data_IF_815599084678
#
_entry.id   IF_815599084678
#
_cell.length_a   1.000
_cell.length_b   1.000
_cell.length_c   1.000
_cell.angle_alpha   90.00
_cell.angle_beta   90.00
_cell.angle_gamma   90.00
#
_symmetry.space_group_name_H-M   'P 1'
#
loop_
_entity.id
_entity.type
_entity.pdbx_description
1 polymer ?
#
# COMPACT_ATOMS: atom_id res chain seq x y z
N UNK A 1 -20.11 -14.04 26.36
CA UNK A 1 -19.81 -12.76 26.83
C UNK A 1 -18.68 -12.21 27.48
N UNK A 2 -17.26 -11.95 26.24
CA UNK A 2 -16.14 -11.01 27.84
C UNK A 2 -16.18 -9.70 26.37
N UNK A 3 -16.02 -8.89 27.11
CA UNK A 3 -16.24 -7.31 26.33
C UNK A 3 -14.73 -7.42 26.12
N UNK A 4 -14.70 -6.22 24.76
CA UNK A 4 -13.36 -5.97 24.82
C UNK A 4 -12.81 -4.79 25.57
N UNK A 5 -12.15 -5.11 26.26
CA UNK A 5 -11.95 -4.25 27.39
C UNK A 5 -9.91 -3.60 27.11
N UNK A 6 -9.36 -4.81 26.10
CA UNK A 6 -8.44 -4.61 25.33
C UNK A 6 -7.83 -3.75 24.32
N UNK A 7 -8.74 -3.10 23.25
CA UNK A 7 -8.83 -1.87 22.79
C UNK A 7 -7.96 -0.97 23.52
N UNK A 8 -9.25 -0.46 24.61
CA UNK A 8 -9.22 0.71 25.20
C UNK A 8 -7.92 0.53 25.80
N UNK A 9 -7.57 -0.14 26.69
CA UNK A 9 -6.26 -0.29 27.34
C UNK A 9 -5.02 0.13 26.22
N UNK A 10 -4.80 0.26 24.95
CA UNK A 10 -4.07 0.28 24.09
C UNK A 10 -4.21 2.33 23.55
N UNK A 11 -5.11 2.16 23.51
CA UNK A 11 -5.68 3.75 23.50
C UNK A 11 -5.49 4.46 24.55
N UNK A 12 -5.54 4.53 25.66
CA UNK A 12 -4.95 4.95 27.18
C UNK A 12 -3.60 5.27 27.27
N UNK A 13 -2.67 4.69 27.01
CA UNK A 13 -1.47 4.67 26.42
C UNK A 13 -1.19 5.27 25.75
N UNK A 14 -1.47 5.13 24.61
CA UNK A 14 -0.96 6.36 22.94
C UNK A 14 -1.21 7.50 23.24
N UNK A 15 -2.50 7.45 24.03
CA UNK A 15 -2.90 9.16 24.57
C UNK A 15 -2.04 9.40 26.04
N UNK A 16 -1.03 9.27 26.72
CA UNK A 16 -0.38 9.22 27.77
C UNK A 16 0.84 9.88 27.56
N UNK A 17 1.24 8.70 25.90
CA UNK A 17 2.56 9.72 25.28
C UNK A 17 2.65 10.64 25.16
N UNK A 18 1.08 10.98 23.94
CA UNK A 18 0.68 12.75 23.71
C UNK A 18 1.05 13.72 24.70
N UNK A 19 0.52 13.76 25.80
CA UNK A 19 0.31 14.04 26.91
C UNK A 19 2.05 15.09 27.44
N UNK A 20 3.00 13.76 27.07
CA UNK A 20 3.84 14.47 27.83
C UNK A 20 5.08 15.86 26.30
N UNK A 21 4.44 15.96 25.43
CA UNK A 21 4.94 17.00 24.63
C UNK A 21 4.07 18.84 25.51
N UNK A 22 5.39 19.43 25.52
CA UNK A 22 5.31 20.66 25.87
C UNK A 22 4.53 21.65 24.55
N UNK A 23 3.36 21.71 25.02
CA UNK A 23 2.79 22.61 24.29
C UNK A 23 2.97 24.38 23.58
N UNK A 24 3.53 24.78 23.53
CA UNK A 24 3.85 26.39 22.98
C UNK A 24 3.29 26.31 21.50
N UNK A 25 1.92 26.50 21.76
CA UNK A 25 1.04 27.18 20.10
C UNK A 25 1.05 28.25 19.98
N UNK A 26 2.47 28.87 19.55
CA UNK A 26 2.15 30.59 18.96
C UNK A 26 1.24 30.79 17.45
N UNK A 27 0.05 31.02 17.89
CA UNK A 27 -0.69 31.21 16.49
C UNK A 27 -0.10 32.64 16.09
N UNK A 28 1.05 32.91 15.06
CA UNK A 28 0.94 34.21 14.65
C UNK A 28 -0.33 34.07 13.40
N UNK A 29 -1.04 35.61 13.91
CA UNK A 29 -1.63 36.11 13.17
C UNK A 29 -1.12 37.09 12.00
N UNK A 30 -1.52 36.69 10.69
CA UNK A 30 -0.26 37.48 9.80
C UNK A 30 -1.46 38.64 9.19
N UNK A 31 -0.89 39.71 9.98
CA UNK A 31 -1.67 41.05 9.56
C UNK A 31 -1.80 41.64 8.04
N UNK A 32 -2.54 41.19 7.00
CA UNK A 32 -2.04 41.62 5.57
C UNK A 32 -2.88 43.01 5.75
N UNK A 33 -1.93 43.92 5.15
CA UNK A 33 -2.49 44.95 4.97
C UNK A 33 -2.70 45.06 3.44
N UNK A 34 -3.49 45.46 2.98
CA UNK A 34 -4.01 45.23 1.44
C UNK A 34 -2.88 46.29 1.09
N UNK A 35 -2.21 46.75 0.05
CA UNK A 35 -1.71 48.23 -0.24
C UNK A 35 -1.83 47.29 -1.70
N UNK A 36 -2.68 47.79 -2.66
CA UNK A 36 -2.67 47.46 -4.16
C UNK A 36 -1.55 48.48 -4.99
N UNK A 37 -0.60 47.27 -5.10
CA UNK A 37 -0.26 47.39 -6.41
C UNK A 37 -0.37 46.61 -7.76
N UNK A 38 -1.03 46.94 -8.47
CA UNK A 38 -1.21 45.86 -10.08
C UNK A 38 0.50 45.75 -10.33
N UNK A 39 0.89 44.09 -9.88
CA UNK A 39 1.74 43.75 -10.02
C UNK A 39 1.93 43.13 -11.73
N UNK A 40 2.02 43.69 -12.98
CA UNK A 40 2.02 42.86 -13.89
C UNK A 40 2.72 41.90 -14.29
N UNK A 41 2.17 40.82 -13.72
CA UNK A 41 2.74 39.49 -14.21
C UNK A 41 3.02 39.07 -15.71
N UNK A 42 4.14 38.93 -16.07
CA UNK A 42 4.66 38.31 -17.23
C UNK A 42 4.06 37.14 -17.36
N UNK A 43 3.22 36.61 -18.37
CA UNK A 43 2.69 35.50 -19.19
C UNK A 43 3.72 34.89 -18.58
N UNK A 44 3.37 33.67 -17.60
CA UNK A 44 5.08 32.41 -17.44
C UNK A 44 3.94 31.66 -18.43
N UNK A 45 4.76 31.74 -19.65
CA UNK A 45 4.98 30.63 -20.61
C UNK A 45 5.49 29.23 -20.74
N UNK A 46 4.51 28.56 -19.90
CA UNK A 46 4.73 27.23 -19.14
C UNK A 46 5.01 26.24 -20.90
N UNK A 47 5.94 26.18 -21.08
CA UNK A 47 6.29 25.26 -21.92
C UNK A 47 6.61 24.04 -21.60
N UNK A 48 5.29 23.24 -21.03
CA UNK A 48 5.78 21.24 -20.77
C UNK A 48 6.77 20.65 -21.58
N UNK A 49 7.94 21.19 -21.56
CA UNK A 49 8.82 20.36 -22.22
C UNK A 49 8.65 19.26 -22.40
N UNK A 50 7.65 18.22 -22.51
CA UNK A 50 8.13 16.64 -22.54
C UNK A 50 9.58 16.44 -23.12
N UNK A 51 10.27 15.97 -21.56
CA UNK A 51 11.52 15.44 -21.81
C UNK A 51 10.93 14.20 -22.58
N UNK A 52 11.69 13.39 -23.73
CA UNK A 52 11.30 12.31 -23.98
C UNK A 52 11.61 11.48 -22.92
N UNK A 53 10.52 10.46 -23.09
CA UNK A 53 10.63 9.55 -22.04
C UNK A 53 12.07 8.54 -22.27
N UNK A 54 13.25 8.93 -21.73
CA UNK A 54 13.99 8.38 -21.74
C UNK A 54 13.80 7.29 -21.29
N UNK A 55 13.99 6.15 -22.16
CA UNK A 55 13.55 4.53 -22.04
C UNK A 55 14.59 3.83 -20.85
N UNK A 56 14.84 4.25 -19.51
CA UNK A 56 15.09 4.09 -18.50
C UNK A 56 15.13 2.85 -18.35
N UNK A 57 14.57 2.20 -18.41
CA UNK A 57 14.34 0.43 -18.25
C UNK A 57 13.93 -0.66 -18.95
N UNK A 58 14.48 -1.70 -18.87
CA UNK A 58 14.01 -2.74 -20.36
C UNK A 58 12.35 -3.36 -20.10
N UNK A 59 12.07 -2.74 -18.84
CA UNK A 59 10.49 -3.24 -18.79
C UNK A 59 9.74 -1.43 -18.47
N UNK A 60 8.33 -1.64 -18.49
CA UNK A 60 7.47 -0.33 -18.65
C UNK A 60 6.86 -0.11 -17.13
N UNK A 61 8.00 0.68 -16.57
CA UNK A 61 7.61 1.75 -15.22
C UNK A 61 7.04 2.84 -15.20
N UNK A 62 5.85 2.90 -14.61
CA UNK A 62 5.13 3.98 -13.97
C UNK A 62 5.33 4.79 -13.12
N UNK A 63 4.94 6.37 -13.06
CA UNK A 63 5.64 6.91 -11.75
C UNK A 63 4.90 7.72 -11.61
N UNK A 64 4.01 8.19 -10.70
CA UNK A 64 3.09 9.36 -10.21
C UNK A 64 4.05 10.08 -9.08
N UNK A 65 4.31 11.49 -8.75
CA UNK A 65 5.01 11.81 -7.66
C UNK A 65 3.79 12.97 -7.10
N UNK A 66 4.24 13.19 -5.63
CA UNK A 66 3.27 14.03 -4.57
C UNK A 66 2.62 14.81 -5.91
N UNK A 67 3.36 15.51 -6.49
CA UNK A 67 3.02 16.75 -7.21
C UNK A 67 1.95 16.34 -8.55
N UNK A 68 2.51 15.03 -9.09
CA UNK A 68 1.24 14.94 -10.08
C UNK A 68 -0.22 14.57 -9.60
N UNK A 69 0.03 13.78 -8.29
CA UNK A 69 -1.13 13.10 -7.56
C UNK A 69 -2.14 14.08 -7.21
N UNK A 70 -2.08 15.22 -6.33
CA UNK A 70 -1.96 16.72 -6.22
C UNK A 70 -2.82 17.42 -7.26
N UNK A 71 -1.46 17.65 -8.42
CA UNK A 71 -2.67 18.18 -9.06
C UNK A 71 -2.94 17.44 -10.36
N UNK A 72 -3.64 16.42 -10.37
CA UNK A 72 -4.94 15.38 -10.83
C UNK A 72 -5.91 15.16 -10.01
N UNK A 73 -5.64 16.10 -8.62
CA UNK A 73 -6.93 16.07 -7.95
C UNK A 73 -7.43 14.53 -7.23
N UNK A 74 -6.58 13.95 -7.31
CA UNK A 74 -6.71 13.04 -6.91
C UNK A 74 -6.78 12.58 -5.82
N UNK A 75 -7.84 11.40 -4.60
CA UNK A 75 -8.47 11.56 -3.18
C UNK A 75 -8.04 10.71 -2.70
N UNK A 76 -8.16 9.48 -3.40
CA UNK A 76 -8.11 7.92 -3.08
C UNK A 76 -7.13 6.84 -3.88
N UNK A 77 -6.39 6.08 -2.84
CA UNK A 77 -5.33 5.49 -4.05
C UNK A 77 -5.76 4.77 -5.42
N UNK A 78 -7.16 4.17 -5.26
CA UNK A 78 -7.90 3.26 -6.27
C UNK A 78 -8.23 4.42 -7.30
N UNK A 79 -8.18 5.73 -7.47
CA UNK A 79 -8.14 6.65 -8.41
C UNK A 79 -7.17 7.12 -8.82
N UNK A 80 -6.03 7.01 -8.02
CA UNK A 80 -4.61 7.60 -8.74
C UNK A 80 -4.20 5.71 -8.96
N UNK A 81 -4.35 4.64 -9.16
CA UNK A 81 -3.99 3.27 -9.60
C UNK A 81 -4.85 3.41 -11.07
N UNK A 82 -6.43 3.63 -11.19
CA UNK A 82 -7.09 3.62 -12.60
C UNK A 82 -6.47 4.52 -13.24
N UNK A 83 -4.83 5.45 -13.40
CA UNK A 83 -4.14 6.28 -14.25
C UNK A 83 -2.98 5.98 -14.85
N UNK A 84 -2.67 4.71 -14.20
CA UNK A 84 -1.65 3.70 -14.69
C UNK A 84 -2.45 2.90 -15.85
N UNK A 85 -1.47 2.90 -17.33
CA UNK A 85 -1.86 2.13 -18.08
C UNK A 85 -2.08 0.43 -18.19
N UNK A 86 -2.65 0.03 -18.51
CA UNK A 86 -2.62 -1.50 -18.36
C UNK A 86 -2.63 -2.01 -17.22
N UNK A 87 -3.83 -1.51 -15.80
CA UNK A 87 -4.25 -1.18 -14.42
C UNK A 87 -6.04 -1.70 -15.05
N UNK A 88 -6.62 -2.27 -14.06
CA UNK A 88 -7.79 -2.35 -14.16
C UNK A 88 -7.71 -2.70 -12.59
N UNK A 89 -8.88 -1.42 -11.98
CA UNK A 89 -9.18 -1.32 -10.24
C UNK A 89 -10.61 -1.53 -10.44
N UNK A 90 -11.06 -2.63 -9.26
CA UNK A 90 -12.43 -3.41 -9.12
C UNK A 90 -12.61 -2.97 -7.90
N UNK A 91 -13.54 -2.11 -8.03
CA UNK A 91 -14.20 -0.96 -6.82
C UNK A 91 -15.77 -1.82 -6.46
N UNK A 92 -15.47 -2.18 -5.04
CA UNK A 92 -16.78 -3.21 -4.39
C UNK A 92 -17.74 -2.23 -3.62
N UNK A 93 -17.89 -1.26 -3.90
CA UNK A 93 -18.76 -0.38 -3.23
C UNK A 93 -18.48 1.09 -3.18
N UNK A 94 -17.88 2.15 -4.11
CA UNK A 94 -17.41 3.21 -3.85
C UNK A 94 -16.68 4.00 -2.72
N UNK A 95 -16.84 4.67 -1.36
CA UNK A 95 -15.58 5.04 -0.88
C UNK A 95 -15.53 3.79 0.17
N UNK A 96 -16.69 3.07 0.64
CA UNK A 96 -16.06 1.98 1.41
C UNK A 96 -16.09 0.97 0.96
N UNK A 97 -15.79 1.02 -0.45
CA UNK A 97 -15.41 -0.47 -1.15
C UNK A 97 -14.11 -0.87 -0.95
N UNK A 98 -13.73 -1.92 -0.96
CA UNK A 98 -12.46 -2.98 -1.21
C UNK A 98 -12.43 -2.67 -2.64
N UNK A 99 -10.92 -2.43 -2.71
CA UNK A 99 -10.33 -1.84 -3.92
C UNK A 99 -9.17 -2.82 -4.29
N UNK A 100 -9.34 -3.52 -5.30
CA UNK A 100 -8.43 -4.33 -5.67
C UNK A 100 -7.25 -4.33 -7.22
N UNK A 101 -6.47 -4.42 -7.32
CA UNK A 101 -5.67 -3.55 -8.55
C UNK A 101 -4.94 -5.27 -9.17
N UNK A 102 -5.33 -5.25 -10.84
CA UNK A 102 -4.95 -6.16 -11.30
C UNK A 102 -4.26 -5.44 -12.89
N UNK A 103 -2.95 -5.73 -12.99
CA UNK A 103 -2.30 -5.82 -13.98
C UNK A 103 -2.37 -6.58 -14.99
N UNK A 104 -2.71 -5.69 -16.30
CA UNK A 104 -2.75 -6.43 -17.87
C UNK A 104 -3.66 -7.75 -17.67
N UNK A 105 -4.75 -7.52 -16.48
CA UNK A 105 -6.08 -8.68 -16.26
C UNK A 105 -5.96 -9.77 -15.92
N UNK A 106 -4.50 -9.59 -15.42
CA UNK A 106 -3.45 -10.85 -14.73
C UNK A 106 -4.53 -11.51 -13.54
N UNK A 107 -5.45 -11.09 -12.92
CA UNK A 107 -5.55 -10.58 -11.57
C UNK A 107 -5.10 -10.35 -10.36
N UNK A 108 -5.47 -9.47 -9.52
CA UNK A 108 -5.52 -9.33 -8.40
C UNK A 108 -4.47 -9.99 -7.27
N UNK A 109 -4.35 -11.11 -7.77
CA UNK A 109 -3.65 -12.16 -6.76
C UNK A 109 -1.96 -12.26 -7.22
N UNK A 110 -1.93 -11.63 -8.51
CA UNK A 110 -0.80 -11.83 -9.12
C UNK A 110 -0.08 -10.50 -9.62
N UNK A 111 -0.76 -9.77 -8.58
CA UNK A 111 0.05 -7.79 -8.60
C UNK A 111 0.48 -8.10 -6.59
N UNK A 112 1.74 -7.88 -7.20
CA UNK A 112 1.90 -7.25 -5.53
C UNK A 112 2.02 -6.14 -5.50
N UNK A 113 1.77 -5.08 -3.99
CA UNK A 113 1.64 -4.18 -3.40
C UNK A 113 2.84 -4.20 -3.00
N UNK A 114 4.16 -3.07 -2.85
CA UNK A 114 4.77 -2.87 -1.94
C UNK A 114 4.56 -1.61 -1.70
N UNK A 115 4.56 -1.57 -0.20
CA UNK A 115 4.72 -0.46 1.47
C UNK A 115 6.46 -0.06 1.51
N UNK A 116 6.87 1.17 1.18
CA UNK A 116 8.18 1.09 1.72
C UNK A 116 9.39 0.14 1.13
N UNK A 117 9.03 -0.52 0.02
CA UNK A 117 9.58 -1.20 -0.44
C UNK A 117 9.80 -2.95 0.38
N UNK A 118 8.67 -3.25 0.66
CA UNK A 118 8.50 -4.12 1.56
C UNK A 118 7.03 -4.88 0.96
N UNK A 119 7.06 -6.09 0.73
CA UNK A 119 5.98 -6.78 -0.09
C UNK A 119 4.65 -6.90 0.90
N UNK A 120 3.67 -6.70 1.22
CA UNK A 120 2.23 -6.69 1.56
C UNK A 120 1.44 -8.10 1.01
N UNK A 121 0.86 -8.42 2.39
CA UNK A 121 0.58 -9.75 1.80
C UNK A 121 -1.16 -9.79 2.46
N UNK A 122 -2.02 -10.47 1.82
CA UNK A 122 -3.64 -11.06 2.95
C UNK A 122 -3.41 -12.50 1.97
N UNK A 123 -3.37 -13.33 2.74
CA UNK A 123 -3.38 -14.85 3.18
C UNK A 123 -4.23 -15.46 3.16
N UNK A 124 -5.27 -14.95 3.12
CA UNK A 124 -7.04 -15.34 2.98
C UNK A 124 -6.92 -15.09 2.10
N UNK A 125 -7.51 -13.93 1.34
CA UNK A 125 -7.91 -13.69 0.13
C UNK A 125 -7.46 -13.49 -1.13
N UNK A 126 -5.78 -13.49 -1.03
CA UNK A 126 -4.75 -13.63 -2.00
C UNK A 126 -4.68 -12.45 -2.43
N UNK A 127 -5.37 -11.41 -2.25
CA UNK A 127 -5.50 -10.26 -2.94
C UNK A 127 -5.20 -8.46 -1.82
N UNK A 128 -4.83 -7.60 -2.23
CA UNK A 128 -4.98 -6.24 -1.53
C UNK A 128 -5.40 -5.33 -2.18
N UNK A 129 -6.20 -5.11 -0.36
CA UNK A 129 -7.25 -3.44 -0.50
C UNK A 129 -6.45 -2.47 -0.44
N UNK A 130 -6.40 -2.01 -1.52
CA UNK A 130 -5.47 -0.58 -1.85
C UNK A 130 -5.99 0.62 -1.40
N UNK A 131 -7.25 0.25 -1.42
CA UNK A 131 -8.07 1.67 -0.74
C UNK A 131 -7.75 1.59 1.12
N UNK A 132 -7.33 1.33 1.63
CA UNK A 132 -6.85 1.09 2.88
C UNK A 132 -5.49 2.16 3.24
N UNK A 133 -5.14 2.24 2.04
CA UNK A 133 -4.00 3.30 2.19
C UNK A 133 -4.33 4.43 1.77
N UNK A 134 -3.84 5.61 2.54
CA UNK A 134 -3.95 6.97 2.22
C UNK A 134 -2.95 7.52 1.49
N UNK A 135 -3.65 8.48 0.60
CA UNK A 135 -2.89 9.37 -0.76
C UNK A 135 -1.78 10.21 0.32
N UNK A 136 -2.41 10.66 1.42
CA UNK A 136 -1.97 11.96 2.08
C UNK A 136 -0.40 11.82 2.42
N UNK A 137 0.17 11.05 2.38
CA UNK A 137 1.55 10.92 3.14
C UNK A 137 2.34 9.76 1.78
N UNK A 138 2.13 9.89 0.68
CA UNK A 138 2.60 9.22 -0.49
C UNK A 138 3.36 10.28 -1.05
N UNK A 139 4.69 9.86 -1.10
CA UNK A 139 5.52 10.85 -1.95
C UNK A 139 5.86 10.35 -3.26
N UNK A 140 5.86 8.79 -3.87
CA UNK A 140 5.90 8.71 -5.31
C UNK A 140 4.85 7.36 -5.11
N UNK A 141 3.90 6.69 -6.23
CA UNK A 141 3.39 5.60 -6.33
C UNK A 141 4.04 5.04 -7.92
N UNK A 142 4.64 4.26 -7.59
CA UNK A 142 4.58 3.42 -9.39
C UNK A 142 4.79 2.14 -9.17
N UNK A 143 4.36 1.88 -10.82
CA UNK A 143 3.78 0.81 -10.90
C UNK A 143 4.58 0.38 -12.10
N UNK A 144 5.64 -1.20 -12.27
CA UNK A 144 6.04 -1.51 -12.52
C UNK A 144 5.57 -3.00 -13.23
N UNK A 145 5.24 -3.32 -14.93
CA UNK A 145 5.21 -4.54 -15.16
C UNK A 145 5.87 -5.02 -15.69
N UNK A 146 6.23 -6.74 -15.43
CA UNK A 146 7.42 -7.37 -15.42
C UNK A 146 8.28 -6.94 -14.36
N UNK A 147 9.30 -7.02 -14.51
CA UNK A 147 10.79 -6.77 -13.75
C UNK A 147 11.05 -5.38 -13.79
N UNK A 148 11.38 -4.85 -12.01
CA UNK A 148 11.58 -3.26 -12.15
C UNK A 148 13.41 -3.29 -12.40
N UNK A 149 13.54 -1.87 -12.78
CA UNK A 149 14.96 -1.85 -12.42
C UNK A 149 15.65 -1.71 -10.96
N UNK A 150 14.82 -1.79 -9.88
CA UNK A 150 15.47 -1.98 -8.96
C UNK A 150 15.95 -3.19 -8.32
N UNK A 151 17.00 -3.75 -8.56
CA UNK A 151 17.76 -5.36 -8.79
C UNK A 151 17.50 -5.54 -7.05
N UNK A 152 17.66 -4.32 -5.72
CA UNK A 152 17.79 -4.62 -4.57
C UNK A 152 16.90 -4.79 -4.05
N UNK A 153 16.33 -5.91 -4.13
CA UNK A 153 14.57 -6.13 -3.74
C UNK A 153 14.40 -7.53 -3.49
N UNK A 154 12.97 -7.48 -2.78
CA UNK A 154 13.24 -9.27 -2.71
C UNK A 154 12.57 -10.05 -3.46
N UNK A 155 12.92 -11.57 -2.96
CA UNK A 155 12.38 -12.42 -4.00
C UNK A 155 11.10 -12.41 -4.37
N UNK A 156 10.19 -12.15 -3.56
CA UNK A 156 9.02 -12.31 -3.75
C UNK A 156 8.25 -10.86 -4.42
N UNK A 157 9.34 -9.55 -4.59
CA UNK A 157 8.81 -8.92 -5.85
C UNK A 157 9.36 -9.12 -7.17
N UNK A 158 10.09 -10.32 -7.17
CA UNK A 158 10.66 -10.62 -8.52
C UNK A 158 9.56 -11.63 -8.95
N UNK A 159 9.26 -12.23 -8.30
CA UNK A 159 7.65 -13.25 -8.17
C UNK A 159 6.88 -13.10 -8.98
N UNK A 160 6.51 -11.63 -9.06
CA UNK A 160 5.26 -11.00 -9.04
C UNK A 160 5.26 -10.57 -10.62
N UNK A 161 4.13 -10.21 -11.43
CA UNK A 161 3.71 -10.05 -12.58
C UNK A 161 3.63 -8.44 -12.78
N UNK A 162 3.28 -7.91 -11.85
CA UNK A 162 3.14 -6.77 -11.59
C UNK A 162 3.89 -5.96 -10.20
N UNK A 163 4.39 -5.07 -9.89
CA UNK A 163 4.53 -4.53 -8.39
C UNK A 163 4.28 -3.01 -8.50
N UNK A 164 3.15 -2.82 -7.61
CA UNK A 164 2.52 -1.77 -6.87
C UNK A 164 3.51 -1.14 -5.73
N UNK A 165 4.09 -0.34 -6.18
CA UNK A 165 4.87 0.57 -5.34
C UNK A 165 4.40 1.58 -4.34
N UNK A 166 3.89 1.96 -3.41
CA UNK A 166 3.87 2.84 -2.27
C UNK A 166 4.89 3.63 -1.63
N UNK A 167 5.50 4.33 -1.65
CA UNK A 167 6.47 5.20 -1.32
C UNK A 167 6.08 6.21 -0.06
N UNK A 168 6.26 6.04 0.92
CA UNK A 168 6.11 7.37 1.74
C UNK A 168 6.61 8.50 1.98
N UNK A 169 6.39 9.54 2.62
CA UNK A 169 6.85 10.74 2.53
C UNK A 169 8.11 10.61 3.20
N UNK A 170 9.65 10.86 3.32
CA UNK A 170 10.59 11.41 4.61
C UNK A 170 10.48 12.31 4.76
N UNK A 171 10.73 12.53 6.88
CA UNK A 171 10.98 13.54 6.76
C UNK A 171 12.10 14.84 5.85
N UNK A 172 11.78 15.95 5.65
CA UNK A 172 13.03 17.16 5.16
C UNK A 172 12.22 18.25 5.91
N UNK A 173 13.50 18.74 6.63
CA UNK A 173 13.34 20.07 7.30
C UNK A 173 14.25 21.12 6.61
N UNK A 174 13.39 22.46 6.69
CA UNK A 174 14.70 23.26 5.99
C UNK A 174 15.10 23.70 7.20
N UNK A 175 16.51 24.52 7.17
CA UNK A 175 17.69 24.74 8.08
C UNK A 175 17.20 25.42 9.48
N UNK A 176 17.56 25.01 10.67
CA UNK A 176 17.19 25.41 11.29
C UNK A 176 15.58 24.56 11.97
N UNK A 177 14.65 23.97 11.07
CA UNK A 177 13.37 23.50 11.38
C UNK A 177 13.74 22.08 11.93
N UNK A 178 13.21 22.11 13.31
CA UNK A 178 12.92 20.06 14.04
C UNK A 178 11.78 19.59 13.93
N UNK A 179 10.64 20.30 13.77
CA UNK A 179 9.18 19.83 13.78
C UNK A 179 8.44 20.32 12.27
N UNK A 180 7.81 19.50 12.27
CA UNK A 180 6.96 19.99 11.04
C UNK A 180 5.04 19.31 11.44
N UNK A 181 4.47 20.08 11.68
CA UNK A 181 2.90 19.84 11.84
C UNK A 181 1.71 20.00 10.99
N UNK A 182 1.51 19.04 9.65
CA UNK A 182 0.15 19.58 9.12
C UNK A 182 -1.00 18.66 9.70
N UNK A 183 -2.20 19.28 9.51
CA UNK A 183 -3.63 19.22 9.46
C UNK A 183 -4.13 19.59 8.51
N UNK A 184 -4.93 18.40 7.75
CA UNK A 184 -5.55 18.93 6.70
C UNK A 184 -6.99 18.24 7.09
N UNK A 185 -8.26 18.29 6.83
CA UNK A 185 -9.74 18.32 6.47
C UNK A 185 -10.36 18.58 5.09
N UNK A 186 -10.63 17.03 4.47
CA UNK A 186 -11.81 17.42 3.56
C UNK A 186 -12.95 16.72 3.58
N UNK A 187 -14.02 17.39 3.05
CA UNK A 187 -15.17 17.08 2.96
C UNK A 187 -16.36 16.52 2.32
N UNK A 188 -17.05 16.18 1.78
CA UNK A 188 -18.08 16.14 0.74
C UNK A 188 -19.09 15.29 0.72
N UNK A 189 -19.89 15.07 -0.46
CA UNK A 189 -21.39 14.23 -0.35
C UNK A 189 -21.68 13.18 0.63
N UNK A 190 -22.60 12.81 0.88
CA UNK A 190 -23.17 11.77 1.80
C UNK A 190 -22.11 11.26 2.30
N UNK A 191 -21.96 12.73 3.79
CA UNK A 191 -21.35 12.33 4.97
C UNK A 191 -20.10 12.19 4.87
N UNK A 192 -19.41 12.28 3.95
CA UNK A 192 -18.05 12.11 3.47
C UNK A 192 -16.66 13.42 4.60
N UNK A 193 -16.36 12.70 5.29
CA UNK A 193 -15.37 13.55 6.35
C UNK A 193 -13.96 12.41 6.20
N UNK A 194 -12.96 13.17 6.02
CA UNK A 194 -11.23 12.89 6.16
C UNK A 194 -10.80 13.96 6.86
N UNK A 195 -10.25 13.76 8.04
CA UNK A 195 -9.01 14.66 9.18
C UNK A 195 -7.99 13.19 8.67
N UNK A 196 -6.92 14.20 8.57
CA UNK A 196 -5.77 13.71 8.70
C UNK A 196 -4.66 14.74 9.49
N UNK A 197 -3.48 13.70 10.23
CA UNK A 197 -2.92 14.60 10.80
C UNK A 197 -1.18 13.74 10.24
N UNK A 198 -0.50 14.93 10.01
CA UNK A 198 0.93 14.30 9.50
C UNK A 198 1.94 15.41 11.23
N UNK A 199 2.85 14.67 11.25
CA UNK A 199 3.98 14.88 12.53
C UNK A 199 5.40 15.01 11.96
N UNK A 200 6.06 15.91 11.71
CA UNK A 200 7.16 15.07 11.81
C UNK A 200 8.34 15.53 12.72
N UNK A 201 9.48 14.92 13.30
CA UNK A 201 10.05 15.38 14.31
C UNK A 201 11.93 14.60 13.92
N UNK A 202 12.67 15.95 14.05
CA UNK A 202 14.18 15.70 14.12
C UNK A 202 14.34 15.33 15.48
N UNK A 203 14.92 14.06 15.77
CA UNK A 203 15.27 13.30 16.78
C UNK A 203 16.77 13.10 16.84
N UNK A 204 17.43 14.40 16.31
CA UNK A 204 19.12 14.51 15.66
C UNK A 204 19.40 14.39 14.18
N UNK A 205 20.74 14.90 14.24
CA UNK A 205 20.92 15.20 13.26
C UNK A 205 20.63 13.94 12.03
N UNK A 206 20.99 12.57 12.93
CA UNK A 206 20.83 11.27 11.90
C UNK A 206 19.56 10.70 12.12
N UNK A 207 18.46 11.23 12.55
CA UNK A 207 17.72 10.59 13.36
C UNK A 207 16.14 11.18 12.85
N UNK A 208 15.07 10.99 12.08
CA UNK A 208 13.55 11.63 11.95
C UNK A 208 12.69 10.48 11.75
N UNK A 209 11.62 10.90 12.43
CA UNK A 209 10.46 10.08 13.32
C UNK A 209 9.43 11.00 11.88
N UNK A 210 8.58 10.26 11.59
CA UNK A 210 7.21 10.60 10.84
C UNK A 210 6.29 9.84 11.95
N UNK A 211 5.40 10.78 11.98
CA UNK A 211 3.75 9.84 12.40
C UNK A 211 2.47 10.73 11.60
N UNK A 212 1.83 9.69 11.08
CA UNK A 212 0.68 10.00 10.27
C UNK A 212 -0.70 9.25 10.56
N UNK A 213 -1.52 10.21 10.72
CA UNK A 213 -2.84 9.79 11.18
C UNK A 213 -3.86 10.25 10.33
N UNK A 214 -5.23 9.39 9.55
CA UNK A 214 -5.85 9.37 8.65
C UNK A 214 -7.47 8.79 9.65
N UNK A 215 -8.50 9.50 9.49
CA UNK A 215 -9.90 9.16 9.78
C UNK A 215 -10.75 9.25 8.92
N UNK A 216 -11.83 8.43 8.45
CA UNK A 216 -12.47 8.56 7.05
C UNK A 216 -13.74 7.99 7.84
N UNK A 217 -14.60 8.81 7.43
CA UNK A 217 -16.34 8.41 7.91
C UNK A 217 -17.18 8.59 6.41
N UNK A 218 -17.90 7.87 5.85
CA UNK A 218 -19.11 8.60 4.83
C UNK A 218 -20.21 7.56 5.42
N UNK A 219 -21.17 7.94 4.94
CA UNK A 219 -22.57 7.28 5.13
C UNK A 219 -22.73 6.48 3.60
N UNK A 220 -22.36 6.86 2.83
CA UNK A 220 -22.64 6.64 1.00
C UNK A 220 -23.26 6.38 0.53
N UNK A 221 -24.60 7.18 1.15
CA UNK A 221 -26.22 6.76 0.62
C UNK A 221 -25.99 7.77 -0.33
N UNK A 222 -26.31 7.00 -1.62
CA UNK A 222 -26.83 8.01 -2.66
C UNK A 222 -27.86 7.46 -3.57
N UNK A 223 -29.04 8.66 -4.26
CA UNK A 223 -29.97 7.99 -5.52
C UNK A 223 -29.16 7.74 -6.56
N UNK A 224 -29.88 6.49 -7.42
CA UNK A 224 -29.55 6.63 -8.44
C UNK A 224 -30.93 6.04 -9.32
N UNK A 225 -30.48 5.82 -10.89
CA UNK A 225 -31.66 5.62 -11.70
C UNK A 225 -31.66 3.65 -11.91
N UNK A 226 -32.29 2.87 -11.67
CA UNK A 226 -32.48 1.28 -12.08
C UNK A 226 -33.35 1.61 -13.45
N UNK A 227 -32.80 1.11 -14.66
CA UNK A 227 -33.38 0.71 -15.29
C UNK A 227 -33.41 -0.73 -15.99
N UNK A 228 -34.79 -1.19 -15.77
CA UNK A 228 -35.21 -2.16 -16.20
C UNK A 228 -36.02 -2.47 -17.67
N UNK A 229 -35.32 -2.30 -18.96
CA UNK A 229 -35.94 -2.56 -20.06
C UNK A 229 -36.55 -0.86 -20.26
N UNK A 230 -38.27 -0.77 -20.24
CA UNK A 230 -38.53 0.33 -20.02
C UNK A 230 -39.19 1.03 -18.84
N UNK A 231 -39.36 0.08 -17.48
CA UNK A 231 -39.14 0.79 -15.93
C UNK A 231 -38.00 1.15 -15.58
N UNK A 232 -37.79 2.49 -15.37
CA UNK A 232 -37.04 3.37 -14.80
C UNK A 232 -37.61 3.75 -13.40
N UNK A 233 -36.74 3.41 -12.30
CA UNK A 233 -37.31 3.99 -11.21
C UNK A 233 -35.99 4.77 -10.47
N UNK A 234 -36.43 5.55 -9.20
CA UNK A 234 -35.32 6.46 -8.18
C UNK A 234 -35.35 5.35 -6.96
N UNK A 235 -34.00 5.17 -7.22
CA UNK A 235 -33.77 4.12 -5.90
C UNK A 235 -32.67 4.75 -4.75
N UNK A 236 -32.05 4.32 -3.75
CA UNK A 236 -31.24 5.37 -2.84
C UNK A 236 -30.59 3.56 -2.49
N UNK A 237 -28.92 4.03 -3.15
CA UNK A 237 -28.23 3.02 -2.34
C UNK A 237 -27.79 3.12 -1.06
N UNK A 238 -28.12 2.04 -0.37
CA UNK A 238 -27.63 1.70 1.11
C UNK A 238 -26.58 0.81 1.43
N UNK A 239 -26.39 0.85 2.53
CA UNK A 239 -25.76 -0.03 3.41
C UNK A 239 -24.01 0.16 2.99
N UNK A 240 -23.98 1.24 2.66
CA UNK A 240 -22.57 1.75 1.42
C UNK A 240 -21.60 2.74 2.50
N UNK A 241 -22.17 2.53 3.58
CA UNK A 241 -21.29 3.13 4.92
C UNK A 241 -19.92 2.92 5.33
N UNK A 242 -19.21 3.83 5.67
CA UNK A 242 -17.92 3.22 6.37
C UNK A 242 -17.32 4.03 7.63
N UNK A 243 -16.62 3.14 8.33
CA UNK A 243 -15.89 4.18 9.09
C UNK A 243 -14.38 3.52 9.15
N UNK A 244 -13.23 4.46 9.12
CA UNK A 244 -12.12 3.87 9.42
C UNK A 244 -11.38 4.89 9.89
N UNK A 245 -10.12 4.39 10.83
CA UNK A 245 -9.19 5.02 11.46
C UNK A 245 -7.43 4.35 10.73
N UNK A 246 -6.96 5.17 10.15
CA UNK A 246 -5.20 4.54 9.85
C UNK A 246 -4.44 5.32 10.41
N UNK A 247 -3.42 4.90 10.98
CA UNK A 247 -2.04 5.16 11.62
C UNK A 247 -0.87 4.68 11.25
N UNK A 248 0.06 5.30 11.26
CA UNK A 248 1.69 5.44 10.87
C UNK A 248 2.47 5.75 11.81
N UNK A 249 4.03 5.31 12.09
CA UNK A 249 4.65 5.92 12.19
C UNK A 249 5.89 5.32 12.12
N UNK A 250 7.28 6.00 11.53
CA UNK A 250 8.25 5.56 10.59
C UNK A 250 9.09 6.70 11.29
N UNK A 251 10.20 5.64 11.82
CA UNK A 251 11.62 5.92 12.33
C UNK A 251 12.86 5.80 11.13
N UNK A 252 13.46 6.66 10.52
CA UNK A 252 14.26 7.10 9.44
C UNK A 252 15.93 7.30 10.88
N UNK A 253 16.74 6.22 10.37
CA UNK A 253 17.51 6.26 10.84
C UNK A 253 18.98 5.99 10.12
N UNK A 254 20.26 7.28 9.55
CA UNK A 254 21.28 6.92 9.02
C UNK A 254 22.50 6.96 10.03
N UNK A 255 23.13 5.76 9.72
CA UNK A 255 24.30 5.65 10.36
C UNK A 255 25.76 6.20 9.76
N UNK A 256 26.46 6.15 10.54
CA UNK A 256 27.78 7.08 10.31
C UNK A 256 28.62 6.50 9.09
N UNK A 257 28.32 5.69 8.68
CA UNK A 257 28.88 4.79 7.36
C UNK A 257 27.52 4.66 6.45
N UNK A 258 26.98 5.95 6.68
CA UNK A 258 25.82 6.21 5.60
C UNK A 258 24.80 4.75 5.35
N UNK A 259 25.29 3.92 6.22
CA UNK A 259 23.81 2.65 6.11
C UNK A 259 22.69 3.32 6.31
N UNK A 260 21.32 2.63 6.39
CA UNK A 260 19.96 3.09 6.16
C UNK A 260 19.07 2.20 7.10
N UNK A 261 18.56 2.81 8.08
CA UNK A 261 17.46 1.97 8.73
C UNK A 261 16.44 2.46 8.39
N UNK A 262 15.21 1.68 8.12
CA UNK A 262 14.28 2.36 8.21
C UNK A 262 12.93 1.37 9.14
N UNK A 263 12.17 1.90 10.06
CA UNK A 263 11.50 0.89 10.87
C UNK A 263 10.22 1.36 10.83
N UNK A 264 8.61 0.67 10.44
CA UNK A 264 8.00 1.34 9.97
C UNK A 264 6.80 0.27 10.94
N UNK A 265 5.93 1.07 11.79
CA UNK A 265 4.66 0.63 12.55
C UNK A 265 3.24 1.12 11.54
N UNK A 266 2.63 0.70 11.04
CA UNK A 266 0.83 0.85 10.42
C UNK A 266 0.25 -0.30 11.17
N UNK A 267 -1.28 0.33 11.17
CA UNK A 267 -2.30 0.29 11.57
C UNK A 267 -3.51 0.85 11.30
N UNK A 268 -4.56 -0.51 10.83
CA UNK A 268 -5.77 0.36 9.76
C UNK A 268 -7.14 -0.87 10.74
N UNK A 269 -8.00 0.01 11.05
CA UNK A 269 -9.23 -0.41 11.75
C UNK A 269 -10.16 0.17 10.50
N UNK A 270 -11.30 -1.20 10.16
CA UNK A 270 -12.53 -0.37 9.61
C UNK A 270 -13.89 -1.01 9.96
N UNK A 271 -14.92 -0.13 9.43
CA UNK A 271 -16.42 -1.24 9.83
C UNK A 271 -16.74 -0.59 8.69
N UNK A 272 -18.00 -1.45 7.45
CA UNK A 272 -18.54 -0.92 6.87
C UNK A 272 -19.50 -2.12 5.86
N UNK A 273 -20.27 -0.94 5.56
CA UNK A 273 -21.70 -1.61 4.36
C UNK A 273 -21.00 -2.39 3.91
N UNK A 274 -21.97 -3.53 3.41
CA UNK A 274 -21.44 -4.25 1.59
C UNK A 274 -22.89 -4.10 1.05
N UNK A 275 -23.08 -3.43 -0.24
CA UNK A 275 -24.26 -2.92 -0.48
C UNK A 275 -24.93 -4.26 -1.34
N UNK A 276 -23.83 -5.24 -1.66
CA UNK A 276 -24.27 -6.48 -2.41
C UNK A 276 -24.59 -5.63 -3.99
N UNK A 277 -24.58 -6.13 -4.98
CA UNK A 277 -25.32 -6.38 -6.20
C UNK A 277 -26.66 -5.74 -6.13
N UNK A 278 -27.13 -4.75 -7.18
CA UNK A 278 -27.77 -4.20 -7.76
C UNK A 278 -28.73 -4.82 -8.09
N UNK A 279 -29.90 -5.67 -7.65
CA UNK A 279 -30.79 -6.82 -8.53
C UNK A 279 -32.74 -6.15 -8.77
N UNK A 280 -32.74 -5.94 -9.51
CA UNK A 280 -34.53 -5.63 -9.55
C UNK A 280 -34.97 -6.11 -8.31
N UNK A 281 -36.05 -5.26 -7.94
CA UNK A 281 -36.84 -5.81 -6.77
C UNK A 281 -36.15 -6.16 -5.58
N UNK A 282 -34.40 -5.89 -5.62
CA UNK A 282 -34.04 -6.26 -4.01
C UNK A 282 -32.60 -5.57 -4.64
N UNK A 283 -32.64 -3.95 -3.82
CA UNK A 283 -31.06 -3.03 -3.29
C UNK A 283 -30.99 -3.11 -1.93
N UNK A 284 -31.55 -4.17 -0.98
CA UNK A 284 -30.84 -4.44 0.49
C UNK A 284 -30.02 -5.33 0.12
N UNK A 285 -29.02 -5.11 1.27
CA UNK A 285 -28.26 -5.86 2.05
C UNK A 285 -27.59 -5.65 2.64
N UNK A 286 -28.03 -6.89 4.02
CA UNK A 286 -27.43 -6.44 5.95
C UNK A 286 -26.15 -6.64 5.76
N UNK A 287 -25.09 -6.97 4.81
CA UNK A 287 -23.80 -7.34 4.76
C UNK A 287 -22.91 -6.48 5.22
N UNK A 288 -22.04 -6.87 6.39
CA UNK A 288 -20.89 -6.14 6.64
C UNK A 288 -19.91 -6.61 7.28
N UNK A 289 -18.77 -5.73 6.89
CA UNK A 289 -17.02 -6.09 7.17
C UNK A 289 -16.43 -5.30 7.84
N UNK A 290 -15.80 -5.97 8.99
CA UNK A 290 -14.67 -5.28 10.00
C UNK A 290 -13.28 -5.78 9.83
N UNK A 291 -12.44 -5.09 9.78
CA UNK A 291 -11.33 -5.04 9.21
C UNK A 291 -10.61 -4.39 10.27
N UNK A 292 -9.27 -5.37 10.96
CA UNK A 292 -8.34 -4.79 11.35
C UNK A 292 -6.93 -5.52 11.31
N UNK A 293 -6.21 -4.32 10.76
CA UNK A 293 -4.94 -4.72 10.45
C UNK A 293 -3.81 -4.02 10.85
N UNK A 294 -2.67 -4.57 11.22
CA UNK A 294 -1.15 -3.81 12.01
C UNK A 294 -0.46 -4.73 11.56
N UNK A 295 1.05 -3.92 10.73
CA UNK A 295 2.11 -4.72 10.77
C UNK A 295 3.28 -3.93 11.11
N UNK A 296 4.36 -4.38 11.75
CA UNK A 296 5.73 -3.93 11.83
C UNK A 296 7.03 -4.12 11.16
N UNK A 297 7.44 -3.45 10.32
CA UNK A 297 8.32 -3.75 9.25
C UNK A 297 9.84 -2.89 9.95
N UNK A 298 10.65 -4.06 9.06
CA UNK A 298 12.49 -2.73 9.13
C UNK A 298 12.80 -3.26 8.01
N UNK A 299 13.31 -1.81 7.45
CA UNK A 299 14.19 -2.39 6.66
C UNK A 299 16.09 -1.71 6.46
N UNK A 300 17.15 -2.67 6.74
CA UNK A 300 18.20 -2.03 6.59
C UNK A 300 19.30 -1.89 5.39
N UNK A 301 20.11 -1.07 4.81
CA UNK A 301 20.52 -0.78 3.42
C UNK A 301 21.58 -0.60 3.31
N UNK A 302 22.46 -1.36 3.10
CA UNK A 302 24.30 -0.80 3.37
C UNK A 302 24.67 -0.64 1.89
N UNK A 303 25.06 0.29 1.77
CA UNK A 303 26.66 0.29 0.49
C UNK A 303 27.77 -0.04 1.06
N UNK A 304 28.23 -0.88 0.47
CA UNK A 304 29.68 -1.18 1.31
C UNK A 304 30.91 -0.79 0.10
N UNK A 305 30.43 -0.30 -0.90
CA UNK A 305 31.32 0.29 -1.98
C UNK A 305 30.80 0.11 -3.32
N UNK A 306 30.99 1.01 -4.52
CA UNK A 306 30.57 0.84 -5.68
C UNK A 306 29.84 -0.42 -6.23
N UNK A 307 30.49 -1.44 -5.53
CA UNK A 307 30.14 -3.17 -6.53
C UNK A 307 29.17 -3.88 -5.68
N UNK A 308 29.13 -3.29 -4.17
CA UNK A 308 28.56 -3.98 -3.43
C UNK A 308 27.59 -3.43 -2.63
N UNK A 309 25.68 -4.11 -2.43
CA UNK A 309 25.24 -3.68 -1.88
C UNK A 309 24.49 -4.43 -0.72
N UNK A 310 24.23 -4.49 0.24
CA UNK A 310 23.20 -5.17 1.01
C UNK A 310 22.11 -4.47 1.66
N UNK A 311 21.00 -5.19 1.16
CA UNK A 311 19.34 -4.90 2.10
C UNK A 311 18.71 -5.89 2.72
N UNK A 312 18.70 -5.62 3.76
CA UNK A 312 18.01 -6.67 4.62
C UNK A 312 16.27 -5.78 5.36
N UNK A 313 15.53 -7.16 5.33
CA UNK A 313 13.87 -6.99 5.62
C UNK A 313 13.55 -7.97 6.71
N UNK A 314 12.56 -7.04 7.74
CA UNK A 314 11.76 -8.40 8.37
C UNK A 314 10.19 -7.44 8.35
N UNK A 315 9.38 -8.63 8.52
CA UNK A 315 7.91 -7.91 8.59
C UNK A 315 7.19 -9.05 9.42
N UNK A 316 6.79 -8.19 10.45
CA UNK A 316 5.16 -9.20 11.10
C UNK A 316 4.21 -8.18 10.69
N UNK A 317 3.34 -9.32 10.36
CA UNK A 317 1.69 -8.75 9.64
C UNK A 317 0.64 -9.64 10.58
N UNK A 318 -0.64 -8.86 11.64
CA UNK A 318 -1.71 -9.24 11.82
C UNK A 318 -2.35 -8.64 11.55
N UNK A 319 -3.66 -9.48 10.73
CA UNK A 319 -4.68 -8.88 10.06
C UNK A 319 -6.51 -9.78 10.93
N UNK A 320 -7.12 -9.03 11.41
CA UNK A 320 -8.27 -10.03 11.74
C UNK A 320 -9.47 -9.29 10.31
N UNK A 321 -10.40 -10.21 10.12
CA UNK A 321 -11.58 -9.73 9.80
C UNK A 321 -13.03 -10.41 10.50
N UNK A 322 -14.03 -9.49 10.41
CA UNK A 322 -15.29 -10.16 10.26
C UNK A 322 -16.19 -9.55 9.42
N UNK A 323 -16.75 -11.01 8.37
CA UNK A 323 -17.92 -10.59 7.69
C UNK A 323 -19.26 -11.08 8.97
N UNK A 324 -20.02 -10.50 8.52
CA UNK A 324 -21.65 -10.55 8.86
C UNK A 324 -22.66 -10.42 7.53
N UNK A 325 -23.74 -11.63 8.00
CA UNK A 325 -24.81 -11.23 7.02
C UNK A 325 -25.93 -12.43 7.65
N UNK A 326 -27.00 -10.63 7.49
CA UNK A 326 -28.17 -11.10 8.33
C UNK A 326 -29.03 -11.58 7.26
N UNK A 327 -29.56 -12.86 7.47
CA UNK A 327 -30.77 -13.43 6.94
C UNK A 327 -31.61 -14.76 7.00
N UNK A 328 -32.93 -14.51 6.81
CA UNK A 328 -33.74 -15.54 7.28
C UNK A 328 -33.09 -17.21 6.87
N UNK A 329 -32.33 -17.37 5.83
CA UNK A 329 -31.68 -18.47 5.24
C UNK A 329 -31.02 -19.03 6.09
N UNK A 330 -30.18 -18.48 7.20
CA UNK A 330 -29.20 -18.77 8.19
C UNK A 330 -29.97 -19.42 9.94
N UNK A 331 -28.99 -20.30 9.80
CA UNK A 331 -29.86 -20.72 10.85
C UNK A 331 -28.82 -19.92 12.19
N UNK A 332 -30.20 -19.77 12.90
CA UNK A 332 -30.31 -18.57 13.69
C UNK A 332 -30.33 -16.57 13.00
N UNK A 333 -30.70 -16.70 11.80
CA UNK A 333 -31.29 -15.87 11.40
C UNK A 333 -29.25 -14.59 10.92
N UNK A 334 -28.60 -15.48 11.15
CA UNK A 334 -27.05 -14.58 11.10
C UNK A 334 -25.86 -15.95 10.67
N UNK A 335 -25.26 -15.32 9.32
CA UNK A 335 -24.09 -15.88 9.45
C UNK A 335 -23.15 -14.61 9.95
N UNK A 336 -21.86 -15.81 10.34
CA UNK A 336 -20.60 -15.05 10.90
C UNK A 336 -19.20 -15.32 10.89
N UNK A 337 -18.33 -14.87 9.78
CA UNK A 337 -17.13 -15.42 9.08
C UNK A 337 -16.17 -14.59 10.17
N UNK A 338 -15.29 -14.86 10.50
CA UNK A 338 -14.17 -14.64 11.08
C UNK A 338 -12.91 -15.35 10.45
N UNK A 339 -11.84 -14.03 10.70
CA UNK A 339 -10.70 -15.17 9.85
C UNK A 339 -9.21 -14.27 10.68
N UNK A 340 -8.08 -14.75 11.13
CA UNK A 340 -7.03 -14.06 12.14
C UNK A 340 -5.88 -14.45 11.22
N UNK A 341 -5.40 -13.65 10.72
CA UNK A 341 -3.67 -14.01 9.88
C UNK A 341 -2.25 -13.63 10.93
N UNK A 342 -1.53 -13.85 10.57
CA UNK A 342 -0.35 -13.86 11.03
C UNK A 342 0.59 -14.38 9.85
N UNK A 343 1.59 -13.27 9.46
CA UNK A 343 3.20 -13.24 8.94
C UNK A 343 3.85 -12.73 9.59
N UNK A 344 5.40 -14.07 9.39
CA UNK A 344 6.35 -13.89 9.54
C UNK A 344 7.00 -13.37 8.30
N UNK A 345 7.97 -12.39 7.98
CA UNK A 345 8.48 -12.17 6.34
C UNK A 345 10.05 -11.65 7.14
N UNK A 346 10.98 -12.46 6.31
CA UNK A 346 12.22 -11.70 6.03
C UNK A 346 13.04 -11.86 4.81
N UNK A 347 13.60 -11.09 4.70
CA UNK A 347 14.27 -11.25 3.12
C UNK A 347 15.78 -10.52 2.93
N UNK A 348 16.67 -11.18 2.74
CA UNK A 348 17.94 -10.61 2.36
C UNK A 348 18.34 -10.68 0.51
N UNK A 349 18.47 -9.44 0.48
CA UNK A 349 19.33 -9.07 -1.04
C UNK A 349 20.69 -8.61 -1.08
N UNK A 350 21.41 -9.38 -2.16
CA UNK A 350 22.62 -8.48 -2.25
C UNK A 350 23.28 -8.38 -3.73
N UNK A 351 23.43 -7.17 -4.01
CA UNK A 351 24.10 -6.63 -5.21
C UNK A 351 24.98 -7.06 -5.25
N UNK A 352 25.39 -7.24 -6.60
CA UNK A 352 27.43 -7.28 -6.82
C UNK A 352 27.13 -6.20 -8.38
N UNK A 353 27.88 -5.55 -8.62
CA UNK A 353 28.37 -4.79 -9.59
C UNK A 353 29.50 -4.50 -10.07
N UNK A 354 30.22 -5.92 -11.18
CA UNK A 354 31.76 -5.54 -11.35
C UNK A 354 31.89 -4.76 -11.97
N UNK A 355 31.29 -4.14 -12.86
CA UNK A 355 31.61 -3.37 -14.38
C UNK A 355 30.29 -2.57 -14.24
N UNK A 356 30.04 -1.06 -14.41
CA UNK A 356 29.04 -0.28 -15.12
C UNK A 356 27.62 -0.93 -15.69
N UNK A 357 28.45 -1.83 -16.30
CA UNK A 357 27.51 -1.84 -17.72
C UNK A 357 26.86 -3.53 -16.95
N UNK A 358 27.57 -4.61 -16.07
CA UNK A 358 26.87 -5.49 -15.53
C UNK A 358 26.45 -5.72 -14.45
N UNK A 359 25.13 -6.10 -13.64
CA UNK A 359 24.96 -6.47 -12.14
C UNK A 359 24.29 -7.25 -12.23
N UNK A 360 24.58 -7.93 -11.44
CA UNK A 360 24.06 -9.40 -10.29
C UNK A 360 23.20 -8.91 -9.49
N UNK A 361 22.29 -9.50 -8.64
CA UNK A 361 21.41 -9.44 -7.54
C UNK A 361 21.21 -11.29 -7.32
N UNK A 362 21.05 -11.35 -6.08
CA UNK A 362 20.78 -12.36 -5.21
C UNK A 362 19.58 -12.08 -4.31
N UNK A 363 18.65 -12.58 -4.65
CA UNK A 363 17.77 -12.41 -2.84
C UNK A 363 17.34 -13.49 -2.27
N UNK A 364 17.10 -13.88 -1.29
CA UNK A 364 16.17 -14.66 -0.40
C UNK A 364 15.03 -14.53 0.42
N UNK A 365 14.08 -15.06 0.15
CA UNK A 365 12.98 -14.71 1.28
C UNK A 365 12.42 -16.11 1.87
N UNK A 366 12.22 -15.99 3.13
CA UNK A 366 11.52 -16.85 3.56
C UNK A 366 10.22 -16.14 4.52
N UNK A 367 9.22 -16.96 4.31
CA UNK A 367 7.59 -16.46 4.55
C UNK A 367 6.60 -17.18 5.32
N UNK A 368 6.59 -17.01 6.63
CA UNK A 368 5.48 -18.08 7.57
C UNK A 368 4.14 -17.58 7.61
N UNK A 369 3.27 -18.00 7.07
CA UNK A 369 1.61 -17.50 7.15
C UNK A 369 0.87 -18.97 7.87
N UNK A 370 0.12 -17.74 8.70
CA UNK A 370 -0.78 -18.58 9.55
C UNK A 370 -2.23 -18.11 9.30
N UNK A 371 -2.89 -19.11 9.35
CA UNK A 371 -4.64 -18.65 9.14
C UNK A 371 -5.33 -19.74 9.96
N UNK A 372 -6.02 -18.49 11.10
CA UNK A 372 -7.28 -19.20 11.47
C UNK A 372 -8.86 -18.83 11.44
N UNK A 373 -9.75 -19.39 11.53
CA UNK A 373 -10.75 -19.23 10.73
C UNK A 373 -11.76 -20.20 11.85
N UNK A 374 -12.97 -19.14 12.14
CA UNK A 374 -13.99 -19.76 13.24
C UNK A 374 -14.59 -20.96 12.37
N UNK A 375 -14.80 -21.17 10.89
CA UNK A 375 -15.51 -21.98 10.18
C UNK A 375 -15.54 -23.56 10.53
N UNK A 376 -16.61 -24.29 10.97
CA UNK A 376 -16.83 -25.74 11.41
C UNK A 376 -15.72 -26.29 10.55
N UNK A 377 -14.84 -27.00 10.92
CA UNK A 377 -14.09 -28.34 10.01
C UNK A 377 -13.49 -27.62 9.12
N UNK A 378 -13.10 -25.87 8.89
CA UNK A 378 -12.33 -25.38 8.31
C UNK A 378 -11.04 -25.83 8.53
N UNK A 379 -10.14 -25.75 7.12
CA UNK A 379 -8.49 -25.91 7.43
C UNK A 379 -7.62 -24.59 7.81
N UNK A 380 -7.14 -24.70 9.18
CA UNK A 380 -6.13 -24.30 9.72
C UNK A 380 -4.85 -24.12 9.33
N UNK A 381 -4.28 -23.81 8.06
CA UNK A 381 -2.75 -23.96 7.49
C UNK A 381 -2.14 -22.86 8.56
N UNK A 382 -0.59 -23.49 8.41
CA UNK A 382 0.68 -22.80 8.67
C UNK A 382 1.23 -23.36 7.46
N UNK A 383 1.77 -22.24 6.26
CA UNK A 383 2.00 -21.98 5.54
C UNK A 383 3.65 -21.55 5.27
N UNK A 384 4.96 -22.41 5.01
CA UNK A 384 6.03 -21.78 5.00
C UNK A 384 6.38 -21.67 3.23
N UNK A 385 6.83 -20.65 2.78
CA UNK A 385 7.75 -20.48 1.38
C UNK A 385 8.91 -19.80 2.05
N UNK A 386 9.73 -20.87 0.95
CA UNK A 386 10.87 -19.85 0.36
C UNK A 386 11.10 -19.42 -1.00
N UNK A 387 11.66 -18.18 -1.40
CA UNK A 387 11.61 -17.80 -2.39
C UNK A 387 13.19 -17.43 -2.65
N UNK A 388 13.63 -17.83 -3.56
CA UNK A 388 15.19 -17.58 -4.12
C UNK A 388 15.36 -16.75 -5.50
N UNK A 389 15.46 -15.59 -5.69
CA UNK A 389 15.86 -14.97 -6.92
C UNK A 389 17.24 -14.38 -7.41
N UNK A 390 17.70 -15.33 -8.54
CA UNK A 390 18.88 -14.61 -8.92
C UNK A 390 18.74 -13.90 -10.31
N UNK A 391 19.37 -12.99 -10.46
CA UNK A 391 18.85 -11.82 -11.64
C UNK A 391 20.22 -11.22 -11.65
N UNK A 392 20.30 -10.83 -13.28
CA UNK A 392 21.58 -10.17 -13.79
C UNK A 392 20.90 -9.13 -15.01
N UNK A 393 21.82 -7.83 -15.06
CA UNK A 393 21.23 -6.75 -16.12
C UNK A 393 22.62 -6.44 -16.54
N UNK A 394 22.51 -6.25 -17.86
CA UNK A 394 23.49 -5.81 -19.13
C UNK A 394 22.96 -4.66 -19.52
N UNK A 395 24.09 -3.90 -19.33
CA UNK A 395 23.21 -2.10 -19.76
C UNK A 395 24.36 -1.81 -20.58
N UNK A 396 24.48 -1.64 -21.85
CA UNK A 396 25.69 -0.75 -22.07
C UNK A 396 25.14 -0.32 -23.66
N UNK A 397 25.42 0.96 -24.32
CA UNK A 397 24.83 2.19 -25.28
C UNK A 397 24.01 1.85 -25.27
N UNK A 398 23.19 1.45 -26.52
CA UNK A 398 21.76 1.26 -26.62
C UNK A 398 21.12 -0.31 -26.05
N UNK A 399 22.01 -1.10 -25.88
CA UNK A 399 21.17 -1.75 -25.19
C UNK A 399 21.06 -2.34 -23.96
N UNK A 400 19.98 -3.01 -23.50
CA UNK A 400 19.47 -3.19 -22.11
C UNK A 400 19.05 -4.98 -21.88
N UNK A 401 19.48 -5.28 -21.30
CA UNK A 401 19.03 -6.91 -21.32
C UNK A 401 18.55 -7.07 -19.53
N UNK A 402 17.63 -7.88 -19.14
CA UNK A 402 18.07 -8.25 -17.86
C UNK A 402 16.99 -10.11 -17.99
N UNK A 403 17.80 -10.54 -16.93
CA UNK A 403 17.31 -11.94 -16.83
C UNK A 403 16.83 -12.61 -15.42
N UNK A 404 16.22 -12.61 -14.86
CA UNK A 404 15.89 -13.73 -13.63
C UNK A 404 15.21 -15.09 -13.56
N UNK A 405 15.76 -15.78 -12.59
CA UNK A 405 15.65 -16.81 -12.01
C UNK A 405 15.01 -16.95 -10.62
N UNK A 406 13.49 -16.99 -10.69
CA UNK A 406 12.98 -17.28 -9.40
C UNK A 406 12.18 -18.80 -9.10
N UNK A 407 13.23 -19.23 -7.96
CA UNK A 407 13.01 -20.76 -7.29
C UNK A 407 11.82 -20.51 -5.85
N UNK A 408 10.76 -20.93 -6.53
CA UNK A 408 9.73 -20.70 -5.44
C UNK A 408 9.47 -22.53 -4.80
N UNK A 409 9.44 -22.68 -2.91
CA UNK A 409 9.30 -23.73 -2.74
C UNK A 409 8.21 -23.84 -1.44
N UNK A 410 7.39 -23.83 -1.50
CA UNK A 410 6.02 -23.88 -1.00
C UNK A 410 5.76 -25.67 -0.01
N UNK A 411 5.50 -25.26 1.40
CA UNK A 411 5.31 -26.86 2.31
C UNK A 411 3.80 -25.81 2.88
N UNK A 412 2.91 -26.82 3.62
CA UNK A 412 2.15 -26.39 4.25
C UNK A 412 1.50 -27.70 4.98
N UNK A 413 1.26 -27.26 6.74
CA UNK A 413 0.98 -27.89 7.43
C UNK A 413 -0.50 -27.43 7.88
N UNK A 414 -1.65 -28.73 7.92
CA UNK A 414 -2.99 -28.04 8.48
C UNK A 414 -3.61 -29.18 9.15
N UNK A 415 -4.33 -28.52 9.94
CA UNK A 415 -4.92 -29.05 11.40
C UNK A 415 -5.95 -29.60 11.18
N UNK A 416 -7.05 -29.45 10.17
CA UNK A 416 -7.84 -30.39 9.83
C UNK A 416 -8.01 -30.57 8.38
N UNK A 417 -8.48 -31.55 7.87
CA UNK A 417 -8.64 -31.65 6.17
C UNK A 417 -7.59 -32.65 5.50
N UNK A 418 -6.72 -32.30 4.38
CA UNK A 418 -6.49 -32.45 4.03
C UNK A 418 -4.58 -32.08 3.58
N UNK A 419 -3.64 -32.42 3.90
CA UNK A 419 -2.30 -31.32 3.30
C UNK A 419 -2.01 -31.47 2.60
N UNK A 420 -1.99 -30.06 1.43
CA UNK A 420 -1.37 -30.36 -0.10
C UNK A 420 -0.05 -30.74 0.11
N UNK A 421 0.50 -31.66 -1.41
CA UNK A 421 1.71 -31.94 -1.85
C UNK A 421 2.52 -30.60 -1.70
N UNK A 422 3.72 -30.78 -1.11
CA UNK A 422 4.90 -29.76 -1.56
C UNK A 422 4.74 -29.08 -2.81
N UNK A 423 4.91 -27.75 -3.18
CA UNK A 423 4.71 -26.90 -4.04
C UNK A 423 6.61 -26.29 -4.72
N UNK A 424 7.25 -27.15 -5.95
CA UNK A 424 8.35 -26.54 -6.48
C UNK A 424 8.11 -25.96 -7.71
N UNK A 425 8.40 -24.53 -7.72
CA UNK A 425 8.35 -24.04 -9.29
C UNK A 425 10.20 -23.22 -9.54
N UNK A 426 10.38 -23.16 -10.98
CA UNK A 426 11.25 -22.34 -11.25
C UNK A 426 10.65 -21.69 -12.15
N UNK A 427 10.68 -20.33 -11.92
CA UNK A 427 10.48 -19.22 -13.24
C UNK A 427 11.25 -18.34 -13.46
N UNK A 428 11.85 -18.61 -15.12
CA UNK A 428 12.77 -17.74 -15.79
C UNK A 428 11.78 -16.37 -16.07
N UNK A 429 12.72 -15.50 -16.36
CA UNK A 429 11.98 -13.92 -17.14
C UNK A 429 13.05 -14.10 -17.98
N UNK A 430 12.56 -13.34 -18.96
CA UNK A 430 14.23 -12.21 -19.99
C UNK A 430 13.35 -11.24 -20.41
N UNK A 431 13.64 -10.14 -19.92
CA UNK A 431 13.76 -8.84 -21.07
C UNK A 431 15.13 -7.84 -21.53
N UNK A 432 14.53 -7.58 -22.76
CA UNK A 432 15.85 -6.60 -23.96
C UNK A 432 15.02 -5.55 -24.31
N UNK A 433 15.75 -4.70 -24.51
CA UNK A 433 15.04 -3.03 -25.10
C UNK A 433 16.32 -2.70 -25.39
N UNK A 434 16.04 -2.27 -26.80
CA UNK A 434 17.09 -1.99 -27.97
C UNK A 434 16.72 -1.13 -28.64
N UNK A 435 17.43 0.44 -28.22
CA UNK A 435 17.09 1.32 -29.05
C UNK A 435 18.17 2.17 -29.87
N UNK A 436 18.03 1.81 -31.66
CA UNK A 436 18.56 1.64 -32.12
C UNK A 436 19.47 3.60 -32.66
N UNK A 437 18.09 3.70 -32.62
CA UNK A 437 19.00 5.49 -32.48
C UNK A 437 19.13 6.45 -31.56
N UNK A 438 19.38 7.40 -31.36
CA UNK A 438 19.47 8.39 -30.17
C UNK A 438 18.96 9.56 -30.72
N UNK A 439 17.45 10.06 -30.26
CA UNK A 439 16.92 11.27 -30.91
C UNK A 439 17.08 12.29 -29.76
#
# INVERSE_FOLDING_TARGET
MKTPYHALRVWVWMLWVFCLLPSSVYAQVAKDSIHGDVQHLDAVTVTARRMPAKISSATSVQVFRKEDLKNLGLQNMGDAVKRFAGTNVRDYGGIGGIKTVSVRNLGAAHTAVSYDGVAISNTQAGQIDIGRFSLDNVSTLSLAIGHDDNMLQSARLFASAGVLNIETEKPRFEDGQKRFTQIQMRGGSFGYITPSLRHWQSLGERTRLSVDANYQRADGEYPFELKNGQLITEEKRINTDIESVQGEANLFHTFQDDSELNVKTYYFHSQRGLPGAVILYNNESDERLWDDNFFAQARYKKVFNPQWSLQAQGKYNYSWNKYEDLGAEYVGGKQTDTNQQHEYYLSASALYRPTDWLTFALSQDGIINKLHTNGVNSPEPTRYTSLTALSARYQQGQLKASATLVATYITEEVKAGNTPDDRKHLSPTLSASWQPWEE
#
